data_IF_541164183524
#
_entry.id   IF_541164183524
#
_cell.length_a   1.000
_cell.length_b   1.000
_cell.length_c   1.000
_cell.angle_alpha   90.00
_cell.angle_beta   90.00
_cell.angle_gamma   90.00
#
_symmetry.space_group_name_H-M   'P 1'
#
loop_
_entity.id
_entity.type
_entity.pdbx_description
1 polymer ?
#
# COMPACT_ATOMS: atom_id res chain seq x y z
N UNK A 1 20.21 -23.27 6.37
CA UNK A 1 18.95 -22.12 5.92
C UNK A 1 17.84 -23.05 6.30
N UNK A 2 17.59 -23.13 7.24
CA UNK A 2 16.18 -23.21 7.62
C UNK A 2 14.59 -22.94 7.20
N UNK A 3 14.61 -23.95 6.05
CA UNK A 3 13.56 -23.20 5.55
C UNK A 3 11.74 -22.86 5.87
N UNK A 4 12.14 -22.78 7.78
CA UNK A 4 10.66 -23.25 7.76
C UNK A 4 10.41 -21.63 9.04
N UNK A 5 11.47 -20.84 8.62
CA UNK A 5 11.62 -19.64 9.33
C UNK A 5 11.68 -18.68 8.13
N UNK A 6 11.63 -18.51 7.02
CA UNK A 6 11.37 -18.03 6.00
C UNK A 6 10.66 -16.46 6.34
N UNK A 7 10.46 -15.87 7.18
CA UNK A 7 10.14 -14.84 7.62
C UNK A 7 10.58 -12.93 7.29
N UNK A 8 9.98 -12.16 7.19
CA UNK A 8 10.74 -10.45 6.77
C UNK A 8 10.96 -10.13 8.55
N UNK A 9 12.24 -9.53 8.32
CA UNK A 9 12.99 -9.70 9.57
C UNK A 9 13.17 -7.82 9.35
N UNK A 10 13.15 -7.21 10.54
CA UNK A 10 13.67 -5.71 10.48
C UNK A 10 14.56 -5.35 11.27
N UNK A 11 16.07 -5.22 10.54
CA UNK A 11 17.31 -5.38 11.30
C UNK A 11 17.20 -4.29 11.64
N UNK A 12 17.58 -3.83 13.17
CA UNK A 12 17.63 -2.74 14.15
C UNK A 12 18.95 -2.50 14.88
N UNK A 13 19.77 -1.95 14.97
CA UNK A 13 21.48 -1.82 15.62
C UNK A 13 21.45 -2.95 17.03
N UNK A 14 20.32 -3.02 17.87
CA UNK A 14 20.51 -3.66 19.05
C UNK A 14 19.75 -5.23 18.85
N UNK A 15 18.70 -5.46 18.17
CA UNK A 15 18.22 -6.22 17.56
C UNK A 15 18.00 -6.91 16.32
N UNK A 16 17.49 -8.00 15.37
CA UNK A 16 16.66 -8.41 14.60
C UNK A 16 15.33 -8.45 15.51
N UNK A 17 14.09 -7.97 14.65
CA UNK A 17 12.88 -8.29 15.03
C UNK A 17 11.99 -8.74 14.15
N UNK A 18 11.57 -10.32 14.74
CA UNK A 18 11.09 -11.13 13.30
C UNK A 18 9.36 -10.17 13.15
N UNK A 19 9.01 -10.95 12.48
CA UNK A 19 7.18 -9.89 11.92
C UNK A 19 6.74 -10.61 12.74
N UNK A 20 6.55 -11.82 13.27
CA UNK A 20 5.27 -11.77 14.88
C UNK A 20 5.41 -11.47 15.65
N UNK A 21 6.62 -10.77 15.60
CA UNK A 21 6.55 -9.88 16.96
C UNK A 21 6.44 -8.23 17.21
N UNK A 22 6.48 -8.06 16.06
CA UNK A 22 5.83 -6.30 16.17
C UNK A 22 4.46 -6.36 15.22
N UNK A 23 3.68 -5.68 17.13
CA UNK A 23 2.11 -5.58 17.12
C UNK A 23 1.68 -4.53 16.05
N UNK A 24 0.55 -4.86 16.46
CA UNK A 24 -0.96 -4.53 15.57
C UNK A 24 -0.69 -4.75 13.87
N UNK A 25 -2.50 -4.95 14.04
CA UNK A 25 -3.08 -4.90 12.13
C UNK A 25 -2.33 -4.69 11.29
N UNK A 26 -2.03 -3.12 11.63
CA UNK A 26 -1.11 -2.08 10.91
C UNK A 26 -0.13 -2.12 10.67
N UNK A 27 0.91 -2.74 11.38
CA UNK A 27 2.35 -3.02 11.12
C UNK A 27 1.95 -4.65 10.00
N UNK A 28 0.80 -5.32 9.74
CA UNK A 28 0.78 -6.18 8.84
C UNK A 28 1.04 -5.82 7.52
N UNK A 29 0.19 -4.68 7.10
CA UNK A 29 -0.36 -4.33 5.63
C UNK A 29 1.10 -3.42 5.54
N UNK A 30 1.83 -3.13 5.80
CA UNK A 30 3.10 -2.34 6.04
C UNK A 30 3.86 -2.85 5.42
N UNK A 31 3.98 -4.43 6.42
CA UNK A 31 5.37 -5.35 5.78
C UNK A 31 5.14 -6.27 4.37
N UNK A 32 3.91 -6.23 3.83
CA UNK A 32 3.63 -6.72 2.80
C UNK A 32 3.95 -6.02 1.73
N UNK A 33 3.50 -4.53 2.19
CA UNK A 33 3.73 -3.36 1.02
C UNK A 33 5.75 -3.45 0.77
N UNK A 34 6.00 -3.09 1.91
CA UNK A 34 7.48 -3.08 1.67
C UNK A 34 8.42 -4.10 1.16
N UNK A 35 7.96 -5.33 1.38
CA UNK A 35 8.40 -6.79 1.02
C UNK A 35 7.81 -6.73 -0.35
N UNK A 36 6.98 -6.49 -1.00
CA UNK A 36 6.35 -6.73 -2.57
C UNK A 36 7.48 -5.62 -3.12
N UNK A 37 7.37 -4.44 -2.48
CA UNK A 37 8.31 -3.00 -3.32
C UNK A 37 9.80 -3.66 -3.38
N UNK A 38 10.18 -3.75 -1.91
CA UNK A 38 11.82 -4.45 -2.47
C UNK A 38 11.76 -5.10 -3.43
N UNK A 39 11.31 -6.51 -3.55
CA UNK A 39 11.24 -7.70 -4.36
C UNK A 39 10.90 -7.04 -5.90
N UNK A 40 9.96 -6.16 -6.47
CA UNK A 40 9.57 -5.96 -7.16
C UNK A 40 10.80 -4.89 -7.79
N UNK A 41 11.74 -4.03 -6.79
CA UNK A 41 12.49 -2.94 -6.96
C UNK A 41 13.88 -3.88 -7.65
N UNK A 42 13.88 -5.38 -6.60
CA UNK A 42 15.38 -5.72 -6.94
C UNK A 42 15.30 -6.53 -8.60
N UNK A 43 13.97 -7.10 -8.53
CA UNK A 43 13.76 -7.77 -9.84
C UNK A 43 13.93 -7.08 -11.12
N UNK A 44 13.12 -5.66 -10.98
CA UNK A 44 13.54 -4.57 -12.04
C UNK A 44 14.83 -4.14 -11.97
N UNK A 45 15.66 -3.89 -11.67
CA UNK A 45 16.59 -3.56 -11.43
C UNK A 45 17.59 -4.51 -11.97
N UNK A 46 17.37 -6.14 -11.74
CA UNK A 46 18.14 -6.73 -12.08
C UNK A 46 17.51 -7.84 -13.27
N UNK A 47 16.82 -7.16 -14.16
CA UNK A 47 15.97 -7.44 -15.54
C UNK A 47 15.28 -8.51 -15.24
N UNK A 48 14.85 -9.46 -14.38
CA UNK A 48 14.33 -10.51 -13.92
C UNK A 48 13.34 -10.84 -14.79
N UNK A 49 12.84 -12.00 -15.74
CA UNK A 49 11.85 -12.28 -16.16
C UNK A 49 10.17 -12.34 -15.59
N UNK A 50 9.92 -11.12 -14.59
CA UNK A 50 8.54 -11.39 -13.75
C UNK A 50 7.83 -10.29 -13.99
N UNK A 51 6.09 -10.33 -14.00
CA UNK A 51 5.42 -8.98 -14.17
C UNK A 51 5.69 -7.86 -13.87
N UNK A 52 6.46 -6.68 -14.44
CA UNK A 52 6.63 -5.12 -13.94
C UNK A 52 5.67 -4.68 -13.65
N UNK A 53 4.31 -5.08 -12.88
CA UNK A 53 3.47 -4.35 -11.95
C UNK A 53 2.78 -5.33 -10.73
N UNK A 54 2.50 -4.49 -9.60
CA UNK A 54 1.94 -4.74 -8.41
C UNK A 54 0.17 -4.22 -8.55
N UNK A 55 -0.54 -4.87 -7.93
CA UNK A 55 -1.95 -4.71 -7.82
C UNK A 55 -2.09 -4.92 -6.47
N UNK A 56 -2.88 -3.66 -5.72
CA UNK A 56 -3.14 -3.76 -4.16
C UNK A 56 -4.58 -3.42 -4.28
N UNK A 57 -5.24 -4.06 -3.41
CA UNK A 57 -6.82 -3.41 -2.92
C UNK A 57 -7.37 -3.05 -1.89
N UNK A 58 -7.59 -1.99 -2.18
CA UNK A 58 -7.91 -1.19 -0.22
C UNK A 58 -6.83 -1.48 0.45
N UNK A 59 -5.61 -1.05 0.36
CA UNK A 59 -4.59 -0.74 1.34
C UNK A 59 -4.63 -0.46 2.79
N UNK A 60 -5.72 0.85 2.66
CA UNK A 60 -5.92 1.71 3.53
C UNK A 60 -6.89 1.28 4.75
N UNK A 61 -7.75 0.51 4.48
CA UNK A 61 -8.91 -0.15 5.10
C UNK A 61 -8.56 -0.23 6.92
N UNK A 62 -7.72 -0.91 6.59
CA UNK A 62 -7.11 -1.25 8.25
C UNK A 62 -6.86 -0.05 9.61
N UNK A 63 -7.12 0.95 8.45
CA UNK A 63 -6.59 2.35 9.26
C UNK A 63 -8.37 2.90 9.09
N UNK A 64 -9.52 2.76 9.13
CA UNK A 64 -10.27 2.98 9.12
C UNK A 64 -11.45 2.48 10.23
N UNK A 65 -11.85 2.98 10.70
CA UNK A 65 -13.43 2.56 11.89
C UNK A 65 -14.07 1.48 11.20
N UNK A 66 -14.22 -0.04 11.63
CA UNK A 66 -15.27 -0.59 10.97
C UNK A 66 -16.69 -0.13 10.86
N UNK A 67 -17.04 0.68 11.45
CA UNK A 67 -18.34 0.99 11.50
C UNK A 67 -18.77 2.82 10.92
N UNK A 68 -17.34 3.40 10.63
CA UNK A 68 -17.11 4.69 9.48
C UNK A 68 -17.60 4.42 8.41
N UNK A 69 -16.59 3.90 7.74
CA UNK A 69 -16.35 3.87 6.56
C UNK A 69 -16.79 4.19 5.21
N UNK A 70 -18.34 3.46 5.69
CA UNK A 70 -19.44 3.66 4.38
C UNK A 70 -19.62 5.10 4.47
N UNK A 71 -19.72 6.15 5.26
CA UNK A 71 -20.06 7.08 5.54
C UNK A 71 -19.00 8.59 5.20
N UNK A 72 -17.93 7.95 5.14
CA UNK A 72 -16.97 8.54 5.11
C UNK A 72 -15.98 9.03 3.59
N UNK A 73 -17.20 8.55 2.31
CA UNK A 73 -16.69 8.38 1.01
C UNK A 73 -14.91 8.64 1.15
N UNK A 74 -14.09 7.76 2.00
CA UNK A 74 -12.56 8.33 1.61
C UNK A 74 -11.95 9.52 2.34
N UNK A 75 -12.84 10.24 2.87
CA UNK A 75 -12.47 11.66 3.90
C UNK A 75 -11.65 10.58 4.88
N UNK A 76 -10.34 11.34 4.97
CA UNK A 76 -9.32 11.13 6.49
C UNK A 76 -9.82 11.77 7.52
N UNK A 77 -10.69 12.88 7.44
CA UNK A 77 -10.78 13.76 8.24
C UNK A 77 -11.47 13.09 10.03
N UNK A 78 -11.92 12.08 9.81
CA UNK A 78 -12.51 11.74 11.04
C UNK A 78 -11.32 10.51 11.43
N UNK A 79 -10.15 10.02 10.64
CA UNK A 79 -8.97 9.37 11.09
C UNK A 79 -8.03 9.82 12.29
N UNK A 80 -7.59 9.19 13.46
CA UNK A 80 -7.11 9.82 13.89
C UNK A 80 -5.60 10.02 13.37
N UNK A 81 -4.89 11.11 13.95
CA UNK A 81 -3.45 11.63 13.29
C UNK A 81 -2.29 10.68 13.01
N UNK A 82 -2.76 9.85 14.14
CA UNK A 82 -1.15 8.42 13.64
C UNK A 82 -1.64 8.05 12.58
N UNK A 83 -2.76 7.54 12.30
CA UNK A 83 -3.61 6.88 11.12
C UNK A 83 -3.06 7.37 10.04
N UNK A 84 -3.90 8.54 9.63
CA UNK A 84 -3.59 9.95 8.93
C UNK A 84 -2.39 9.78 8.27
N UNK A 85 -1.28 9.89 9.45
CA UNK A 85 0.33 9.91 8.84
C UNK A 85 0.64 8.86 8.70
N UNK A 86 0.19 7.41 8.96
CA UNK A 86 0.26 6.16 8.07
C UNK A 86 0.49 6.24 7.09
N UNK A 87 -1.22 6.61 6.66
CA UNK A 87 -1.77 6.14 5.05
C UNK A 87 -0.72 7.35 4.36
N UNK A 88 -0.46 8.59 4.85
CA UNK A 88 0.12 9.47 4.01
C UNK A 88 1.70 8.84 3.82
N UNK A 89 2.55 8.41 4.87
CA UNK A 89 3.47 7.72 4.84
C UNK A 89 3.77 6.25 3.78
N UNK A 90 2.61 5.37 3.83
CA UNK A 90 2.56 4.56 2.58
C UNK A 90 2.56 4.86 1.07
N UNK A 91 1.50 6.08 0.89
CA UNK A 91 1.69 6.09 -0.75
C UNK A 91 2.74 7.08 -0.49
N UNK A 92 3.10 7.87 -0.01
CA UNK A 92 5.02 8.43 -0.18
C UNK A 92 5.68 7.48 -0.57
N UNK A 93 5.77 6.37 0.34
CA UNK A 93 6.60 5.55 0.01
C UNK A 93 6.27 4.36 -1.41
N UNK A 94 5.57 4.53 -1.61
CA UNK A 94 4.78 3.95 -3.15
C UNK A 94 5.18 4.59 -4.21
N UNK A 95 4.56 5.78 -4.16
CA UNK A 95 5.14 6.92 -5.03
C UNK A 95 6.66 6.93 -5.77
N UNK A 96 6.88 6.74 -4.02
CA UNK A 96 8.74 7.38 -4.33
C UNK A 96 9.69 6.17 -4.83
N UNK A 97 9.31 4.90 -4.83
CA UNK A 97 9.72 3.37 -5.11
C UNK A 97 9.09 3.59 -7.06
N UNK A 98 7.98 3.59 -7.07
CA UNK A 98 7.01 3.60 -8.76
C UNK A 98 8.15 4.65 -9.53
N UNK A 99 8.21 6.03 -9.14
CA UNK A 99 9.41 7.25 -9.88
C UNK A 99 10.58 6.62 -9.79
N UNK A 100 11.12 6.01 -9.26
CA UNK A 100 12.41 5.39 -9.05
C UNK A 100 12.47 4.58 -10.03
N UNK A 101 11.94 3.71 -10.49
CA UNK A 101 11.76 2.67 -11.54
C UNK A 101 11.02 2.57 -12.19
N UNK A 102 10.52 3.47 -12.65
CA UNK A 102 9.64 4.45 -13.75
C UNK A 102 10.81 4.72 -15.17
N UNK A 103 10.18 3.99 -16.28
CA UNK A 103 9.21 3.50 -16.43
C UNK A 103 8.83 2.24 -16.75
N UNK A 104 9.71 1.01 -15.89
CA UNK A 104 9.63 -0.28 -15.76
C UNK A 104 9.40 -0.79 -14.36
N UNK A 105 8.33 -0.06 -14.02
CA UNK A 105 7.87 -0.55 -12.62
C UNK A 105 6.24 0.38 -12.62
N UNK A 106 4.89 -0.58 -12.56
CA UNK A 106 4.14 0.54 -12.25
C UNK A 106 3.85 -0.40 -10.88
N UNK A 107 2.29 0.61 -10.47
CA UNK A 107 1.59 0.22 -8.92
C UNK A 107 0.03 0.84 -9.27
N UNK A 108 -0.74 -0.42 -9.14
CA UNK A 108 -2.36 -0.52 -9.38
C UNK A 108 -2.77 -0.10 -8.15
N UNK A 109 -3.62 0.71 -7.49
CA UNK A 109 -4.08 0.47 -6.00
C UNK A 109 -5.72 1.35 -6.60
N UNK A 110 -6.64 0.19 -6.31
CA UNK A 110 -8.22 0.43 -5.81
C UNK A 110 -7.65 0.82 -4.14
N UNK A 111 -8.44 1.85 -3.76
CA UNK A 111 -8.36 2.57 -2.57
C UNK A 111 -9.74 3.63 -2.14
N UNK A 112 -10.23 3.80 -1.41
CA UNK A 112 -11.00 4.99 -0.54
C UNK A 112 -10.41 6.04 -0.43
N UNK A 113 -8.98 6.32 0.33
CA UNK A 113 -8.47 7.04 0.67
C UNK A 113 -8.16 8.41 -0.52
N UNK A 114 -8.39 9.72 -0.25
CA UNK A 114 -8.66 10.63 -1.17
C UNK A 114 -7.85 11.85 -0.47
N UNK A 115 -6.59 11.38 -0.34
CA UNK A 115 -5.31 12.50 0.15
C UNK A 115 -5.33 13.76 -0.68
N UNK A 116 -5.56 15.12 -0.40
CA UNK A 116 -5.79 16.45 -0.61
C UNK A 116 -4.24 16.95 -0.98
N UNK A 117 -3.43 16.12 -0.95
CA UNK A 117 -2.06 16.83 -1.78
C UNK A 117 -1.80 16.32 -2.65
N UNK A 118 -1.08 17.20 -3.31
CA UNK A 118 -0.97 17.54 -4.67
C UNK A 118 -0.12 15.53 -5.46
N UNK A 119 0.91 14.94 -5.02
CA UNK A 119 1.29 14.20 -5.12
C UNK A 119 0.28 13.24 -5.15
N UNK A 120 -0.36 12.94 -4.44
CA UNK A 120 -1.39 11.48 -4.63
C UNK A 120 -2.38 12.04 -5.33
N UNK A 121 -2.75 13.44 -5.59
CA UNK A 121 -3.97 13.58 -6.54
C UNK A 121 -3.42 13.71 -8.38
N UNK A 122 -1.58 13.92 -8.60
CA UNK A 122 -1.20 13.46 -9.34
C UNK A 122 -1.24 12.09 -9.75
N UNK A 123 -1.62 11.02 -9.00
CA UNK A 123 -1.44 9.31 -9.29
C UNK A 123 -3.35 9.09 -9.10
N UNK A 124 -4.21 10.05 -8.62
CA UNK A 124 -5.39 9.40 -9.16
C UNK A 124 -5.63 9.67 -10.60
N UNK A 125 -6.19 8.20 -10.77
CA UNK A 125 -6.61 8.09 -12.64
C UNK A 125 -8.23 8.36 -12.72
N UNK A 126 -8.54 7.75 -11.49
CA UNK A 126 -10.63 7.61 -12.03
C UNK A 126 -11.07 7.92 -10.47
N UNK A 127 -12.19 8.22 -10.30
CA UNK A 127 -13.05 8.54 -9.00
C UNK A 127 -14.12 7.46 -9.16
N UNK A 128 -14.51 6.48 -8.55
CA UNK A 128 -15.90 5.51 -8.46
C UNK A 128 -17.02 6.48 -7.41
N UNK A 129 -17.60 7.12 -7.70
CA UNK A 129 -18.87 7.98 -6.51
C UNK A 129 -20.00 7.71 -7.01
N UNK A 130 -20.28 6.70 -7.18
CA UNK A 130 -22.00 6.35 -8.09
C UNK A 130 -21.59 5.66 -9.67
N UNK A 131 -20.90 5.93 -10.23
CA UNK A 131 -20.42 4.36 -11.65
C UNK A 131 -19.35 3.61 -10.52
N UNK A 132 -19.18 2.41 -10.77
CA UNK A 132 -18.56 1.11 -10.54
C UNK A 132 -17.38 0.72 -11.75
N UNK A 133 -16.20 -0.03 -11.43
CA UNK A 133 -15.51 -0.57 -12.09
C UNK A 133 -16.12 -1.54 -12.68
N UNK A 134 -17.20 -2.24 -11.99
CA UNK A 134 -17.84 -3.25 -12.89
C UNK A 134 -19.61 -2.41 -13.69
N UNK A 135 -19.69 -2.10 -15.01
CA UNK A 135 -20.62 -1.83 -15.20
C UNK A 135 -22.42 -2.63 -14.65
N UNK A 136 -23.17 -2.03 -14.29
CA UNK A 136 -24.67 -2.08 -14.28
C UNK A 136 -25.21 -3.13 -15.04
N UNK A 137 -24.87 -2.97 -16.40
CA UNK A 137 -24.94 -3.81 -17.43
C UNK A 137 -24.49 -5.38 -17.15
N UNK A 138 -23.94 -5.76 -16.29
CA UNK A 138 -23.16 -6.87 -16.50
C UNK A 138 -23.75 -7.93 -14.96
N UNK A 139 -24.81 -6.63 -14.68
CA UNK A 139 -25.34 -7.86 -13.56
C UNK A 139 -26.10 -8.58 -14.19
#
# INVERSE_FOLDING_TARGET
>A
MDFNELTVVVDREDRPIPLHRMGSGENWVGYHLIAHLALHSYLTEHNRPVPRFLFIDQPTQVYYPQDEDAQLEGSLDNLKDEDREAVRKMFDLIINVVNRLHPNFQVIITDHADLANERFQNSVVERWRGEALIPDSWK
#
